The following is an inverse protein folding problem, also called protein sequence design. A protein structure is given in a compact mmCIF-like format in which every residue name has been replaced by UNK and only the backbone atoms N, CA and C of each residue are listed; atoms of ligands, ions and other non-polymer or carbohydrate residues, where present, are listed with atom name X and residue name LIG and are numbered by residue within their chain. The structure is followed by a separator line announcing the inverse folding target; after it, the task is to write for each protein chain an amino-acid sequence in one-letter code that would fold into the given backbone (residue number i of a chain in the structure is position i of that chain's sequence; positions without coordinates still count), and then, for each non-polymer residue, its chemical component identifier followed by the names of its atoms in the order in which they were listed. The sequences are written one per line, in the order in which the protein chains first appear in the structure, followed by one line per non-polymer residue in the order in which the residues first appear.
data_IF_519616285603
#
_entry.id   IF_519616285603
#
_cell.length_a   1.000
_cell.length_b   1.000
_cell.length_c   1.000
_cell.angle_alpha   90.00
_cell.angle_beta   90.00
_cell.angle_gamma   90.00
#
_symmetry.space_group_name_H-M   'P 1'
#
loop_
_entity.id
_entity.type
_entity.pdbx_description
1 polymer ?
#
# COMPACT_ATOMS: atom_id res chain seq x y z
N UNK A 1 11.64 -4.30 21.00
CA UNK A 1 11.61 -3.20 19.79
C UNK A 1 10.04 -3.24 19.50
N UNK A 2 9.43 -2.46 19.80
CA UNK A 2 7.82 -2.34 18.79
C UNK A 2 7.36 -2.26 17.70
N UNK A 3 7.92 -3.31 16.54
CA UNK A 3 7.83 -2.67 15.16
C UNK A 3 6.31 -1.59 14.73
N UNK A 4 7.12 -0.61 14.25
CA UNK A 4 5.78 0.06 13.96
C UNK A 4 5.29 -0.27 12.70
N UNK A 5 3.79 -0.59 12.78
CA UNK A 5 3.67 -1.16 11.07
C UNK A 5 3.02 0.02 10.26
N UNK A 6 3.83 0.30 9.77
CA UNK A 6 3.59 1.32 8.11
C UNK A 6 2.23 2.22 7.88
N UNK A 7 1.62 2.88 8.17
CA UNK A 7 0.09 3.43 7.71
C UNK A 7 -0.22 3.49 6.33
N UNK A 8 -0.87 3.57 5.86
CA UNK A 8 -1.72 3.45 4.54
C UNK A 8 -1.41 4.85 3.74
N UNK A 9 -1.08 5.76 4.57
CA UNK A 9 -0.37 7.03 4.12
C UNK A 9 0.97 7.60 4.03
N UNK A 10 2.02 6.15 4.88
CA UNK A 10 3.34 6.15 4.52
C UNK A 10 3.65 5.06 3.35
N UNK A 11 2.82 4.09 3.50
CA UNK A 11 3.37 3.14 2.50
C UNK A 11 2.64 4.13 0.99
N UNK A 12 1.79 4.43 1.08
CA UNK A 12 1.10 5.12 -0.40
C UNK A 12 2.04 6.28 -1.05
N UNK A 13 2.31 7.28 0.08
CA UNK A 13 3.84 7.98 -0.26
C UNK A 13 4.91 7.72 -0.59
N UNK A 14 5.41 6.23 -0.19
CA UNK A 14 6.90 5.71 -0.45
C UNK A 14 6.48 4.88 -2.01
N UNK A 15 5.18 4.35 -1.99
CA UNK A 15 5.21 3.97 -3.48
C UNK A 15 4.74 5.09 -4.24
N UNK A 16 4.60 6.42 -4.28
CA UNK A 16 4.63 7.47 -5.08
C UNK A 16 6.22 8.11 -5.29
N UNK A 17 6.83 8.09 -4.46
CA UNK A 17 8.03 8.43 -4.38
C UNK A 17 8.85 7.17 -5.55
N UNK A 18 8.61 5.39 -5.29
CA UNK A 18 8.97 4.81 -6.13
C UNK A 18 8.68 5.45 -7.70
N UNK A 19 7.21 5.26 -7.77
CA UNK A 19 6.75 5.87 -9.00
C UNK A 19 7.85 7.10 -9.78
N UNK A 20 7.96 8.20 -9.27
CA UNK A 20 8.22 9.13 -9.57
C UNK A 20 10.03 9.21 -9.59
N UNK A 21 10.58 8.29 -9.40
CA UNK A 21 12.15 7.79 -9.47
C UNK A 21 11.76 7.32 -10.81
N UNK A 22 11.00 6.18 -11.29
CA UNK A 22 11.05 5.75 -11.79
C UNK A 22 10.80 5.92 -13.63
N UNK A 23 10.23 7.15 -13.48
CA UNK A 23 9.74 7.85 -14.45
C UNK A 23 11.14 9.21 -14.65
N UNK A 24 12.20 9.26 -14.05
CA UNK A 24 13.26 10.04 -14.45
C UNK A 24 14.09 9.26 -15.22
N UNK A 25 14.23 10.66 -16.12
CA UNK A 25 14.75 10.52 -17.57
C UNK A 25 16.41 9.89 -17.48
N UNK A 26 16.70 9.94 -16.05
CA UNK A 26 18.50 10.05 -15.89
C UNK A 26 18.49 8.32 -15.03
N UNK A 27 17.58 7.90 -14.47
CA UNK A 27 17.23 6.43 -13.56
C UNK A 27 17.99 5.12 -14.52
N UNK A 28 19.15 4.90 -14.15
CA UNK A 28 20.18 3.69 -13.98
C UNK A 28 19.33 2.55 -14.11
N UNK A 29 19.28 1.19 -15.34
CA UNK A 29 18.90 0.13 -15.15
C UNK A 29 18.75 -0.51 -13.56
N UNK A 30 19.85 -0.68 -12.62
CA UNK A 30 19.61 -1.01 -11.31
C UNK A 30 18.79 -0.57 -10.54
N UNK A 31 18.77 0.93 -10.27
CA UNK A 31 17.60 1.67 -9.62
C UNK A 31 16.55 1.38 -10.01
N UNK A 32 16.23 1.40 -11.51
CA UNK A 32 14.87 1.24 -11.96
C UNK A 32 14.33 -0.04 -11.50
N UNK A 33 15.18 -0.96 -11.73
CA UNK A 33 14.89 -2.25 -10.39
C UNK A 33 14.67 -2.24 -9.40
N UNK A 34 15.06 -1.81 -8.60
CA UNK A 34 15.52 -1.86 -6.87
C UNK A 34 13.96 -0.58 -6.92
N UNK A 35 13.95 0.45 -7.54
CA UNK A 35 12.76 1.30 -7.49
C UNK A 35 11.49 0.46 -7.93
N UNK A 36 11.59 -0.40 -8.88
CA UNK A 36 9.97 -1.16 -8.89
C UNK A 36 9.88 -2.32 -7.89
N UNK A 37 10.44 -2.73 -7.31
CA UNK A 37 11.04 -3.52 -6.31
C UNK A 37 10.33 -2.93 -5.10
N UNK A 38 10.64 -2.06 -4.60
CA UNK A 38 10.57 -1.02 -3.47
C UNK A 38 8.83 -0.91 -3.58
N UNK A 39 8.46 -0.10 -5.20
CA UNK A 39 6.96 -0.12 -5.18
C UNK A 39 6.23 -0.94 -5.20
N UNK A 40 6.52 -2.11 -5.80
CA UNK A 40 5.58 -3.44 -5.27
C UNK A 40 5.80 -3.92 -4.03
N UNK A 41 6.61 -4.47 -3.18
CA UNK A 41 6.11 -3.81 -1.69
C UNK A 41 5.17 -2.58 -1.04
N UNK A 42 5.50 -1.57 -1.46
CA UNK A 42 4.30 -0.97 -1.20
C UNK A 42 2.84 -0.89 -1.61
N UNK A 43 3.02 -1.33 -2.97
CA UNK A 43 1.30 -1.69 -3.31
C UNK A 43 0.95 -2.45 -2.90
N UNK A 44 1.77 -3.78 -2.55
CA UNK A 44 1.33 -4.70 -1.71
C UNK A 44 0.70 -4.41 -0.51
N UNK A 45 1.55 -3.68 0.24
CA UNK A 45 1.00 -2.82 1.84
C UNK A 45 -0.54 -1.77 1.93
N UNK A 46 -0.23 -1.26 0.73
CA UNK A 46 -1.45 -0.39 0.46
C UNK A 46 -2.76 -1.27 0.13
N UNK A 47 -2.36 -2.64 -0.50
CA UNK A 47 -3.52 -3.31 -0.86
C UNK A 47 -3.67 -4.36 0.39
N UNK A 48 -3.14 -4.50 1.05
CA UNK A 48 -3.49 -5.59 2.34
C UNK A 48 -4.42 -4.34 3.11
N UNK A 49 -3.92 -2.99 3.51
CA UNK A 49 -5.06 -2.62 4.20
C UNK A 49 -6.02 -2.01 4.16
N UNK A 50 -6.52 -1.64 2.82
CA UNK A 50 -7.65 -1.73 2.49
C UNK A 50 -8.39 -3.05 2.14
N UNK A 51 -8.12 -3.82 1.59
CA UNK A 51 -8.76 -5.13 1.82
C UNK A 51 -9.29 -5.40 3.41
N UNK A 52 -8.11 -5.38 4.07
CA UNK A 52 -9.10 -5.36 5.45
C UNK A 52 -9.81 -4.32 6.22
N UNK A 53 -9.74 -3.53 5.93
CA UNK A 53 -10.64 -1.72 5.99
C UNK A 53 -11.87 -2.78 5.09
N UNK A 54 -12.21 -3.24 3.81
CA UNK A 54 -13.17 -3.58 3.00
C UNK A 54 -13.80 -4.85 4.02
N UNK A 55 -13.01 -5.44 4.48
CA UNK A 55 -13.23 -6.72 4.81
C UNK A 55 -14.19 -6.24 6.23
N UNK A 56 -13.88 -5.18 7.08
CA UNK A 56 -14.25 -4.85 8.24
C UNK A 56 -15.86 -3.94 7.80
N UNK A 57 -15.97 -3.48 6.95
CA UNK A 57 -17.00 -2.35 6.37
C UNK A 57 -18.07 -3.64 5.95
N UNK A 58 -17.64 -4.28 4.97
CA UNK A 58 -18.48 -5.97 4.96
C UNK A 58 -18.66 -6.66 6.33
N UNK A 59 -18.33 -6.72 7.33
CA UNK A 59 -18.83 -7.15 8.48
C UNK A 59 -20.04 -6.44 9.01
N UNK A 60 -19.33 -5.20 9.12
CA UNK A 60 -20.66 -4.43 9.99
C UNK A 60 -21.60 -4.36 9.27
N UNK A 61 -21.68 -3.87 8.11
CA UNK A 61 -22.80 -3.57 7.14
C UNK A 61 -23.89 -5.16 7.10
N UNK A 62 -23.40 -6.27 7.17
CA UNK A 62 -23.73 -7.74 7.00
C UNK A 62 -24.46 -7.36 8.64
N UNK A 63 -23.80 -7.54 9.83
CA UNK A 63 -24.25 -7.21 11.44
C UNK A 63 -25.50 -6.43 11.62
N UNK A 64 -25.38 -5.07 10.81
CA UNK A 64 -26.63 -4.00 10.65
C UNK A 64 -27.59 -4.60 10.14
N UNK A 65 -27.43 -5.26 8.94
CA UNK A 65 -28.91 -6.24 8.25
C UNK A 65 -29.05 -7.39 8.75
N UNK A 66 -28.95 -7.70 10.02
CA UNK A 66 -29.28 -9.08 10.58
C UNK A 66 -30.43 -8.52 11.96
N UNK A 67 -30.56 -7.11 12.15
CA UNK A 67 -30.64 -6.88 12.88
C UNK A 67 -32.52 -5.75 13.27
N UNK A 68 -32.80 -6.16 11.79
CA UNK A 68 -33.99 -6.05 11.54
C UNK A 68 -34.83 -6.83 11.50
#
# INVERSE_FOLDING_TARGET
MTEKKETFEEALKKLENASEKLKSEDISLEDAIRSYEEGIKHYKRCSEILEKASQKIETLTKQEAYHD
#
